data_IF_150053717942
#
_entry.id   IF_150053717942
#
_cell.length_a   1.000
_cell.length_b   1.000
_cell.length_c   1.000
_cell.angle_alpha   90.00
_cell.angle_beta   90.00
_cell.angle_gamma   90.00
#
_symmetry.space_group_name_H-M   'P 1'
#
loop_
_entity.id
_entity.type
_entity.pdbx_description
1 polymer ?
#
# COMPACT_ATOMS: atom_id res chain seq x y z
N UNK A 1 24.98 -7.65 5.94
CA UNK A 1 24.18 -6.28 6.12
C UNK A 1 23.18 -6.43 6.50
N UNK A 2 22.35 -6.48 8.01
CA UNK A 2 21.05 -6.92 7.88
C UNK A 2 20.09 -5.11 7.96
N UNK A 3 19.80 -5.18 6.55
CA UNK A 3 19.23 -3.80 6.34
C UNK A 3 17.87 -3.98 7.35
N UNK A 4 17.70 -3.28 8.38
CA UNK A 4 16.21 -2.93 8.55
C UNK A 4 15.35 -3.28 7.85
N UNK A 5 14.26 -4.48 7.90
CA UNK A 5 13.21 -4.46 7.12
C UNK A 5 12.02 -3.88 7.34
N UNK A 6 11.78 -2.84 5.84
CA UNK A 6 10.41 -2.15 6.07
C UNK A 6 9.44 -3.19 6.26
N UNK A 7 8.11 -2.79 6.50
CA UNK A 7 6.94 -3.18 6.41
C UNK A 7 6.40 -3.04 5.19
N UNK A 8 5.17 -3.47 4.63
CA UNK A 8 4.61 -3.12 3.26
C UNK A 8 3.49 -2.59 3.76
N UNK A 9 3.13 -1.52 2.91
CA UNK A 9 1.82 -1.06 3.09
C UNK A 9 0.75 -1.18 2.09
N UNK A 10 -0.39 -2.07 2.32
CA UNK A 10 -1.24 -2.80 1.59
C UNK A 10 -2.88 -2.39 1.59
N UNK A 11 -3.46 -2.62 0.21
CA UNK A 11 -4.64 -1.87 0.28
C UNK A 11 -5.49 -2.82 0.52
N UNK A 12 -6.29 -2.44 1.25
CA UNK A 12 -7.51 -3.16 1.92
C UNK A 12 -8.72 -2.74 0.65
N UNK A 13 -8.67 -2.24 -0.51
CA UNK A 13 -9.49 -2.01 -1.43
C UNK A 13 -9.25 -2.17 -2.54
N UNK A 14 -10.18 -2.34 -3.67
CA UNK A 14 -9.83 -2.12 -5.44
C UNK A 14 -10.72 -1.01 -5.59
N UNK A 15 -10.63 -0.34 -6.49
CA UNK A 15 -10.84 1.27 -6.70
C UNK A 15 -9.92 2.34 -7.39
N UNK A 16 -9.48 3.12 -7.53
CA UNK A 16 -9.01 4.26 -7.52
C UNK A 16 -8.56 4.95 -6.74
N UNK A 17 -6.92 5.32 -6.38
CA UNK A 17 -6.59 5.82 -5.49
C UNK A 17 -7.03 7.77 -5.75
N UNK A 18 -7.34 8.05 -4.50
CA UNK A 18 -7.05 9.49 -4.37
C UNK A 18 -5.96 10.09 -3.95
N UNK A 19 -5.99 11.54 -4.22
CA UNK A 19 -5.34 12.47 -4.06
C UNK A 19 -5.12 12.84 -2.41
N UNK A 20 -6.35 12.47 -1.81
CA UNK A 20 -7.03 12.88 -0.16
C UNK A 20 -6.13 11.86 0.43
N UNK A 21 -6.52 10.42 0.07
CA UNK A 21 -5.99 9.13 1.06
C UNK A 21 -4.56 9.05 0.91
N UNK A 22 -3.58 9.18 -0.19
CA UNK A 22 -2.52 9.04 -0.17
C UNK A 22 -1.65 10.56 0.35
N UNK A 23 -2.01 11.52 0.63
CA UNK A 23 -1.37 12.50 1.62
C UNK A 23 -1.45 12.51 2.56
N UNK A 24 -2.52 11.52 3.22
CA UNK A 24 -2.42 11.65 4.53
C UNK A 24 -1.60 9.75 4.79
N UNK A 25 -1.07 8.72 3.45
CA UNK A 25 -0.36 7.95 3.93
C UNK A 25 0.93 8.20 3.48
N UNK A 26 1.28 9.21 2.79
CA UNK A 26 3.20 9.67 2.83
C UNK A 26 3.31 10.11 3.32
N UNK A 27 2.91 10.19 4.93
CA UNK A 27 3.49 10.76 6.40
C UNK A 27 3.82 9.34 6.83
N UNK A 28 3.08 7.97 6.67
CA UNK A 28 3.38 6.93 7.52
C UNK A 28 4.44 5.91 6.21
N UNK A 29 5.25 6.56 4.78
CA UNK A 29 5.78 6.02 4.28
C UNK A 29 6.19 6.30 2.88
N UNK A 30 6.81 5.61 2.59
CA UNK A 30 7.11 5.67 0.87
C UNK A 30 6.30 5.26 -0.08
N UNK A 31 5.24 6.28 -1.01
CA UNK A 31 4.33 5.24 -1.61
C UNK A 31 4.89 4.82 -3.13
N UNK A 32 4.75 4.06 -3.76
CA UNK A 32 4.75 3.51 -5.05
C UNK A 32 3.57 3.63 -6.26
N UNK A 33 2.82 4.32 -5.80
CA UNK A 33 1.74 4.46 -6.45
C UNK A 33 1.28 6.41 -6.19
N UNK A 34 1.12 6.55 -7.60
CA UNK A 34 0.55 8.18 -7.48
C UNK A 34 -1.10 7.96 -7.48
N UNK A 35 -1.80 9.48 -7.54
CA UNK A 35 -3.38 9.57 -7.77
C UNK A 35 -3.93 9.25 -9.02
N UNK A 36 -4.74 8.60 -8.35
CA UNK A 36 -5.49 8.21 -10.03
C UNK A 36 -4.91 6.82 -10.43
N UNK A 37 -4.18 6.27 -9.67
CA UNK A 37 -3.60 4.89 -10.00
C UNK A 37 -4.83 3.23 -9.58
N UNK A 38 -5.07 2.72 -10.32
CA UNK A 38 -5.76 1.25 -10.58
C UNK A 38 -5.45 0.64 -9.19
N UNK A 39 -5.93 0.20 -8.25
CA UNK A 39 -5.32 -0.81 -6.83
C UNK A 39 -6.46 -1.81 -6.88
N UNK A 40 -5.74 -2.92 -6.40
CA UNK A 40 -6.89 -3.92 -5.80
C UNK A 40 -6.31 -4.70 -4.45
N UNK A 41 -7.25 -5.01 -3.76
CA UNK A 41 -7.23 -5.34 -2.29
C UNK A 41 -5.60 -6.84 -2.18
N UNK A 42 -5.06 -6.50 -1.00
CA UNK A 42 -3.53 -7.09 -0.94
C UNK A 42 -2.49 -6.66 -2.06
N UNK A 43 -2.61 -5.76 -3.00
CA UNK A 43 -2.06 -5.40 -3.77
C UNK A 43 -0.78 -4.19 -2.84
N UNK A 44 0.09 -4.32 -2.92
CA UNK A 44 1.63 -3.37 -2.03
C UNK A 44 1.53 -2.24 -2.43
N UNK A 45 1.51 -1.13 -2.06
CA UNK A 45 1.19 0.36 -2.79
C UNK A 45 1.97 1.19 -2.26
N UNK A 46 3.20 0.87 -1.03
CA UNK A 46 4.45 1.67 -0.93
C UNK A 46 5.31 0.97 0.60
N UNK A 47 5.80 0.90 0.75
CA UNK A 47 6.96 0.74 2.19
C UNK A 47 7.06 1.81 3.25
N UNK A 48 6.69 0.80 3.95
CA UNK A 48 5.85 1.99 5.73
C UNK A 48 7.75 1.70 5.74
N UNK A 49 7.10 3.29 6.90
CA UNK A 49 8.61 3.77 7.77
C UNK A 49 8.99 2.84 8.69
N UNK A 50 8.52 1.59 9.32
CA UNK A 50 8.57 0.40 10.48
C UNK A 50 8.66 -0.56 9.91
N UNK A 51 8.71 -1.30 10.39
CA UNK A 51 8.70 -2.99 10.20
C UNK A 51 7.35 -3.62 9.93
N UNK A 52 6.43 -2.90 10.80
CA UNK A 52 5.19 -4.16 10.75
C UNK A 52 4.50 -3.85 9.16
N UNK A 53 3.84 -4.48 8.77
CA UNK A 53 2.79 -4.46 7.62
C UNK A 53 1.80 -3.24 7.98
N UNK A 54 1.54 -2.58 7.25
CA UNK A 54 0.04 -1.57 7.17
C UNK A 54 -1.07 -1.87 6.53
N UNK A 55 -2.43 -2.25 6.90
CA UNK A 55 -3.19 -2.22 6.25
C UNK A 55 -3.99 -0.84 6.03
N UNK A 56 -4.05 -0.07 5.01
CA UNK A 56 -4.81 0.73 4.66
C UNK A 56 -5.91 1.13 3.18
N UNK A 57 -6.92 2.43 3.27
CA UNK A 57 -7.86 2.17 2.21
C UNK A 57 -7.04 3.43 1.08
N UNK A 58 -6.63 3.11 0.16
CA UNK A 58 -6.01 4.24 -0.38
C UNK A 58 -7.18 5.07 -1.30
N UNK A 59 -8.29 4.54 -1.65
CA UNK A 59 -9.79 4.83 -2.62
C UNK A 59 -10.35 5.71 -1.40
N UNK A 60 -10.06 6.15 -0.60
CA UNK A 60 -11.20 6.87 0.64
C UNK A 60 -11.21 8.20 0.06
N UNK A 61 -12.72 8.58 -0.11
CA UNK A 61 -12.95 9.99 -0.54
C UNK A 61 -12.80 11.07 0.63
N UNK A 62 -12.63 12.34 0.68
CA UNK A 62 -13.06 13.18 1.67
C UNK A 62 -14.67 14.07 1.62
N UNK A 63 -14.93 13.12 2.50
CA UNK A 63 -15.87 13.54 2.67
C UNK A 63 -16.10 14.88 2.91
N UNK A 64 -16.99 15.39 2.02
CA UNK A 64 -17.29 17.25 2.14
C UNK A 64 -18.75 17.04 3.47
N UNK A 65 -18.36 17.49 4.39
CA UNK A 65 -19.33 18.01 5.37
C UNK A 65 -19.15 19.57 4.70
N UNK A 66 -20.08 19.88 5.03
CA UNK A 66 -21.00 21.53 4.49
C UNK A 66 -20.73 22.53 5.64
N UNK A 67 -19.30 22.46 5.66
CA UNK A 67 -18.55 23.03 6.89
C UNK A 67 -18.15 24.22 6.31
N UNK A 68 -18.44 25.83 6.19
CA UNK A 68 -18.39 26.66 5.84
C UNK A 68 -16.47 26.97 5.92
N UNK A 69 -16.06 26.85 4.55
CA UNK A 69 -14.61 26.78 4.01
C UNK A 69 -14.48 28.48 3.45
N UNK A 70 -14.52 29.48 3.46
CA UNK A 70 -14.56 30.46 2.47
C UNK A 70 -12.93 30.18 2.22
N UNK A 71 -12.10 29.77 1.40
CA UNK A 71 -11.67 30.15 0.95
C UNK A 71 -10.26 28.76 1.25
N UNK A 72 -9.73 28.46 -0.27
CA UNK A 72 -8.85 27.02 -0.65
C UNK A 72 -9.25 25.71 -0.36
N UNK A 73 -9.53 25.31 -1.67
CA UNK A 73 -9.44 23.87 -2.03
C UNK A 73 -7.78 23.63 -1.74
N UNK A 74 -7.67 22.94 -0.26
CA UNK A 74 -6.48 22.91 -0.27
C UNK A 74 -5.63 22.00 -1.24
N UNK A 75 -4.48 22.39 -1.90
CA UNK A 75 -4.35 21.54 -3.18
C UNK A 75 -3.21 20.97 -2.10
N UNK A 76 -3.48 19.37 -2.41
CA UNK A 76 -2.62 18.59 -1.92
C UNK A 76 -1.41 18.36 -2.71
N UNK A 77 -0.68 18.66 -2.14
CA UNK A 77 0.88 18.68 -2.75
C UNK A 77 2.02 17.23 -2.38
N UNK A 78 1.42 15.99 -2.97
CA UNK A 78 2.01 14.42 -2.86
C UNK A 78 3.43 14.74 -3.33
N UNK A 79 4.01 13.87 -2.29
CA UNK A 79 5.64 13.25 -3.02
C UNK A 79 5.05 12.34 -4.43
N UNK A 80 5.98 12.55 -5.24
CA UNK A 80 6.49 11.76 -6.38
C UNK A 80 6.43 10.44 -5.96
N UNK A 81 5.95 9.16 -6.63
CA UNK A 81 5.88 7.75 -6.06
C UNK A 81 7.18 7.31 -6.51
N UNK A 82 7.85 6.73 -5.28
CA UNK A 82 9.39 5.58 -5.80
C UNK A 82 8.44 4.50 -6.92
N UNK A 83 8.93 4.63 -8.01
CA UNK A 83 8.55 3.51 -9.19
C UNK A 83 9.78 2.39 -8.85
N UNK A 84 9.00 1.63 -8.89
CA UNK A 84 10.58 0.14 -8.90
C UNK A 84 10.78 -0.45 -10.19
N UNK A 85 11.57 -0.41 -10.63
CA UNK A 85 12.23 -1.59 -11.65
C UNK A 85 12.09 -3.14 -11.18
N UNK A 86 11.75 -4.15 -11.99
CA UNK A 86 11.78 -5.21 -11.50
C UNK A 86 12.65 -5.82 -11.18
N UNK A 87 14.20 -5.54 -11.37
CA UNK A 87 15.34 -5.90 -10.58
C UNK A 87 14.99 -5.34 -8.79
N UNK A 88 14.64 -3.78 -8.95
CA UNK A 88 14.08 -3.56 -7.69
C UNK A 88 13.36 -4.18 -6.79
N UNK A 89 12.05 -4.80 -7.75
CA UNK A 89 11.41 -5.50 -6.96
C UNK A 89 11.69 -7.35 -6.54
N UNK A 90 12.29 -7.62 -7.27
CA UNK A 90 12.81 -8.80 -6.90
C UNK A 90 14.13 -8.56 -5.71
N UNK A 91 14.27 -7.92 -5.35
CA UNK A 91 15.61 -7.71 -4.35
C UNK A 91 14.28 -6.92 -2.99
N UNK A 92 13.10 -6.67 -3.53
CA UNK A 92 12.19 -6.00 -2.83
C UNK A 92 11.24 -7.39 -1.84
N UNK A 93 11.11 -8.06 -2.79
CA UNK A 93 9.65 -8.90 -2.24
C UNK A 93 9.75 -9.80 -1.21
N UNK A 94 9.23 -10.22 -0.29
CA UNK A 94 9.34 -11.47 1.12
C UNK A 94 8.48 -12.79 0.59
N UNK A 95 8.55 -13.78 1.19
CA UNK A 95 8.25 -14.76 0.68
C UNK A 95 6.89 -14.97 1.05
N UNK A 96 6.22 -14.56 2.20
CA UNK A 96 4.21 -14.18 1.57
C UNK A 96 4.14 -12.94 0.47
N UNK A 97 4.69 -12.81 -0.34
CA UNK A 97 4.78 -11.60 -1.17
C UNK A 97 5.00 -11.91 -2.46
N UNK A 98 4.25 -11.69 -3.94
CA UNK A 98 4.72 -11.92 -5.29
C UNK A 98 4.58 -10.35 -5.84
N UNK A 99 5.85 -11.28 -7.21
CA UNK A 99 5.95 -10.02 -8.07
C UNK A 99 4.55 -10.23 -9.33
N UNK A 100 3.81 -9.38 -9.46
CA UNK A 100 2.77 -9.35 -10.92
C UNK A 100 3.71 -8.43 -11.76
N UNK A 101 3.82 -9.48 -12.83
CA UNK A 101 4.03 -8.58 -13.93
C UNK A 101 3.43 -8.93 -14.87
N UNK A 102 3.23 -7.78 -15.82
CA UNK A 102 2.08 -7.74 -17.29
C UNK A 102 3.30 -6.64 -18.54
N UNK A 103 2.61 -6.91 -19.53
CA UNK A 103 3.14 -5.95 -20.29
C UNK A 103 4.12 -4.80 -20.10
N UNK A 104 2.91 -4.08 -19.21
CA UNK A 104 2.39 -2.58 -19.11
C UNK A 104 3.20 -2.27 -17.84
N UNK A 105 2.72 -3.19 -16.73
CA UNK A 105 3.66 -2.88 -15.48
C UNK A 105 4.02 -4.27 -14.70
N UNK A 106 4.76 -3.82 -13.49
CA UNK A 106 5.04 -4.41 -12.30
C UNK A 106 4.67 -4.20 -10.85
N UNK A 107 4.12 -4.94 -10.65
CA UNK A 107 3.21 -4.48 -8.93
C UNK A 107 3.18 -5.50 -7.58
N UNK A 108 3.58 -5.07 -6.43
CA UNK A 108 3.56 -5.80 -5.49
C UNK A 108 2.73 -6.43 -4.94
N UNK A 109 2.44 -7.45 -4.51
CA UNK A 109 1.07 -8.16 -3.88
C UNK A 109 1.47 -8.94 -2.67
N UNK A 110 0.65 -9.18 -1.95
CA UNK A 110 0.85 -10.51 -0.86
C UNK A 110 0.08 -11.78 -1.78
N UNK A 111 0.95 -13.02 -0.91
CA UNK A 111 0.22 -13.56 -1.88
C UNK A 111 -1.13 -14.14 -1.98
N UNK A 112 -1.76 -14.34 -0.38
CA UNK A 112 -2.94 -13.94 0.29
C UNK A 112 -3.51 -12.55 0.04
N UNK A 113 -4.46 -12.24 -1.10
CA UNK A 113 -5.20 -11.02 -0.59
C UNK A 113 -6.05 -10.62 0.23
N UNK A 114 -6.87 -11.56 0.69
CA UNK A 114 -7.94 -11.35 1.74
C UNK A 114 -7.33 -10.70 2.99
N UNK A 115 -7.23 -9.66 3.41
CA UNK A 115 -6.80 -9.33 4.73
C UNK A 115 -6.97 -10.10 6.09
N UNK A 116 -8.79 -10.92 5.82
CA UNK A 116 -9.02 -11.86 7.11
C UNK A 116 -8.44 -13.22 6.95
N UNK A 117 -7.86 -13.51 5.99
CA UNK A 117 -7.33 -15.05 5.27
C UNK A 117 -5.97 -15.03 5.90
N UNK A 118 -5.43 -13.58 5.56
CA UNK A 118 -4.04 -13.52 5.88
C UNK A 118 -4.02 -14.03 6.96
N UNK A 119 -4.62 -13.00 8.51
CA UNK A 119 -4.89 -13.01 9.60
C UNK A 119 -5.06 -14.22 10.19
N UNK A 120 -5.84 -15.00 9.87
CA UNK A 120 -6.47 -16.36 9.79
C UNK A 120 -5.49 -17.33 9.34
N UNK A 121 -4.69 -17.06 8.18
CA UNK A 121 -3.66 -18.42 8.16
C UNK A 121 -2.25 -17.43 9.06
N UNK A 122 -2.15 -16.65 9.43
CA UNK A 122 -1.10 -16.47 10.48
C UNK A 122 -1.37 -16.81 11.77
N UNK A 123 -2.28 -16.85 12.68
CA UNK A 123 -3.11 -17.77 13.41
C UNK A 123 -3.23 -19.27 13.57
N UNK A 124 -3.34 -19.91 12.40
CA UNK A 124 -2.95 -21.33 12.04
C UNK A 124 -1.15 -21.95 12.03
N UNK A 125 -0.77 -20.99 11.28
CA UNK A 125 0.90 -21.26 11.40
C UNK A 125 1.62 -21.07 12.87
N UNK A 126 1.25 -20.10 13.76
CA UNK A 126 1.34 -19.90 14.62
C UNK A 126 0.89 -20.95 15.63
N UNK A 127 -0.54 -21.93 15.49
CA UNK A 127 -0.48 -22.79 16.44
C UNK A 127 -0.11 -24.36 15.91
N UNK A 128 0.15 -24.79 14.62
CA UNK A 128 0.96 -25.82 14.40
C UNK A 128 2.63 -25.80 14.53
N UNK A 129 3.03 -24.56 14.83
CA UNK A 129 4.54 -24.36 15.53
C UNK A 129 4.75 -24.29 16.79
N UNK A 130 3.61 -24.85 18.19
CA UNK A 130 3.26 -25.54 19.01
C UNK A 130 3.26 -26.73 19.03
#
# INVERSE_FOLDING_TARGET
>A
MDRVRKGAVVSVATGVTTAYALGQLEARGTLFVGPKTEVYEGMIIGEHSREETIEVNPCKEKKLTNMRASGADEQVRLTPPRLMSLEEAIGYVQADELIEVTPTAIRLRKAELNSSMRKSNARKAAKSAD
#
